data_IF_059522420807
#
_entry.id   IF_059522420807
#
_cell.length_a   1.000
_cell.length_b   1.000
_cell.length_c   1.000
_cell.angle_alpha   90.00
_cell.angle_beta   90.00
_cell.angle_gamma   90.00
#
_symmetry.space_group_name_H-M   'P 1'
#
loop_
_entity.id
_entity.type
_entity.pdbx_description
1 polymer ?
#
# COMPACT_ATOMS: atom_id res chain seq x y z
N UNK A 1 1.52 5.68 1.20
CA UNK A 1 1.76 4.97 2.33
C UNK A 1 1.14 4.51 2.85
N UNK A 2 1.43 3.53 4.12
CA UNK A 2 0.49 2.03 4.97
C UNK A 2 0.22 2.20 6.03
N UNK A 3 -0.76 1.79 6.67
CA UNK A 3 -0.97 2.29 8.32
C UNK A 3 0.90 1.75 8.79
N UNK A 4 0.50 1.07 8.87
CA UNK A 4 2.25 0.17 9.35
C UNK A 4 2.99 1.50 9.45
N UNK A 5 3.48 2.14 8.50
CA UNK A 5 4.76 2.82 7.84
C UNK A 5 4.44 3.97 8.30
N UNK A 6 3.39 4.46 8.04
CA UNK A 6 2.56 5.76 9.07
C UNK A 6 2.61 5.77 11.13
N UNK A 7 2.22 4.72 11.32
CA UNK A 7 2.43 4.68 12.48
C UNK A 7 3.88 4.52 13.43
N UNK A 8 4.62 3.95 12.37
CA UNK A 8 6.08 3.93 12.97
C UNK A 8 6.96 5.37 12.88
N UNK A 9 6.43 6.28 11.82
CA UNK A 9 7.57 7.06 11.89
C UNK A 9 6.62 7.76 12.46
N UNK A 10 5.20 8.06 13.13
CA UNK A 10 4.42 9.19 13.84
C UNK A 10 5.22 8.67 15.06
N UNK A 11 5.28 7.41 15.86
CA UNK A 11 5.41 6.99 16.76
C UNK A 11 7.33 7.50 17.31
N UNK A 12 7.90 8.07 17.01
CA UNK A 12 9.25 8.91 16.97
C UNK A 12 9.07 9.90 17.83
N UNK A 13 7.77 10.81 17.61
CA UNK A 13 7.00 11.80 18.58
C UNK A 13 6.14 11.10 19.65
N UNK A 14 7.54 10.88 20.95
CA UNK A 14 7.45 10.34 22.30
C UNK A 14 5.97 11.35 22.97
N UNK A 15 5.51 12.07 21.91
CA UNK A 15 3.68 13.40 22.74
C UNK A 15 2.93 12.80 21.83
N UNK A 16 2.90 12.13 20.67
CA UNK A 16 2.06 11.72 19.72
C UNK A 16 1.38 10.69 19.88
N UNK A 17 0.40 10.81 19.72
CA UNK A 17 -0.97 9.42 19.76
C UNK A 17 -1.62 9.33 18.34
N UNK A 18 -1.53 8.42 17.68
CA UNK A 18 -2.12 8.34 16.70
C UNK A 18 -3.47 7.09 17.02
N UNK A 19 -4.34 7.56 15.80
CA UNK A 19 -5.84 7.08 16.13
C UNK A 19 -6.42 6.93 14.84
N UNK A 20 -6.60 5.47 14.80
CA UNK A 20 -8.00 5.71 13.41
C UNK A 20 -9.23 6.13 13.38
N UNK A 21 -9.66 7.40 12.63
CA UNK A 21 -10.83 8.43 12.64
C UNK A 21 -11.96 7.07 12.07
N UNK A 22 -11.48 6.83 10.59
CA UNK A 22 -12.37 6.24 9.57
C UNK A 22 -12.10 4.76 9.12
N UNK A 23 -12.25 3.94 8.68
CA UNK A 23 -11.89 2.88 7.40
C UNK A 23 -13.19 2.61 6.24
N UNK A 24 -12.30 2.83 5.25
CA UNK A 24 -13.00 2.55 4.35
C UNK A 24 -13.03 1.13 3.28
N UNK A 25 -13.52 0.00 3.10
CA UNK A 25 -13.08 -1.50 3.04
C UNK A 25 -12.53 -1.89 3.65
N UNK A 26 -12.29 -3.73 3.51
CA UNK A 26 -12.41 -4.76 4.51
C UNK A 26 -11.53 -6.00 3.73
N UNK A 27 -10.43 -5.59 2.79
CA UNK A 27 -10.03 -6.08 1.65
C UNK A 27 -7.94 -7.01 1.94
N UNK A 28 -8.02 -5.66 2.73
CA UNK A 28 -6.79 -5.09 3.18
C UNK A 28 -6.25 -5.33 4.85
N UNK A 29 -5.26 -6.23 5.58
CA UNK A 29 -4.84 -6.29 6.72
C UNK A 29 -5.09 -4.46 7.04
N UNK A 30 -5.25 -4.63 8.51
CA UNK A 30 -5.18 -2.79 8.78
C UNK A 30 -4.02 -2.41 8.45
N UNK A 31 -2.64 -2.97 8.72
CA UNK A 31 -1.57 -3.03 8.52
C UNK A 31 -1.05 -2.27 7.08
N UNK A 32 -1.15 -2.84 6.30
CA UNK A 32 -1.33 -2.53 5.13
C UNK A 32 -2.26 -1.26 3.82
N UNK A 33 -3.51 -1.02 5.18
CA UNK A 33 -4.47 -0.27 4.24
C UNK A 33 -3.45 1.29 4.09
N UNK A 34 -3.97 1.74 3.48
CA UNK A 34 -3.36 3.03 3.05
C UNK A 34 -4.06 4.23 3.59
N UNK A 35 -3.17 5.00 4.46
CA UNK A 35 -3.74 6.07 4.88
C UNK A 35 -4.15 7.21 3.65
N UNK A 36 -5.46 7.32 3.43
CA UNK A 36 -5.96 8.10 2.86
C UNK A 36 -6.28 9.33 3.03
N UNK A 37 -6.69 9.86 4.34
CA UNK A 37 -6.29 11.62 4.85
C UNK A 37 -5.86 11.40 6.67
N UNK A 38 -5.13 12.01 6.51
CA UNK A 38 -4.91 12.49 8.30
C UNK A 38 -5.42 13.53 8.85
N UNK A 39 -4.95 13.82 9.61
CA UNK A 39 -5.21 15.43 10.15
C UNK A 39 -4.61 15.49 12.27
N UNK A 40 -4.05 16.07 11.65
CA UNK A 40 -3.27 16.54 13.52
C UNK A 40 -3.99 17.55 14.46
N UNK A 41 -4.59 17.06 15.36
CA UNK A 41 -4.77 17.73 16.62
C UNK A 41 -3.76 18.14 17.88
N UNK A 42 -3.68 19.38 18.52
CA UNK A 42 -3.03 19.67 19.53
C UNK A 42 -3.76 19.04 21.13
N UNK A 43 -3.40 18.25 21.52
CA UNK A 43 -3.96 18.35 22.88
C UNK A 43 -3.92 19.26 24.16
N UNK A 44 -4.43 19.84 24.83
CA UNK A 44 -4.66 20.54 25.61
C UNK A 44 -5.19 20.18 26.76
N UNK A 45 -4.42 20.07 28.12
CA UNK A 45 -5.38 20.15 29.33
C UNK A 45 -6.83 21.39 29.67
N UNK A 46 -7.34 20.72 31.05
CA UNK A 46 -8.38 21.75 31.71
C UNK A 46 -7.65 23.14 31.76
N UNK A 47 -6.77 23.24 31.81
CA UNK A 47 -6.13 24.67 32.56
C UNK A 47 -5.30 24.95 30.94
N UNK A 48 -5.70 24.46 29.72
CA UNK A 48 -4.95 24.88 28.41
C UNK A 48 -3.33 24.75 28.12
N UNK A 49 -2.87 24.14 29.46
CA UNK A 49 -1.52 23.48 28.88
C UNK A 49 -1.35 22.64 27.83
N UNK A 50 -0.21 22.28 26.91
CA UNK A 50 0.09 21.37 26.39
C UNK A 50 0.42 20.23 26.58
N UNK A 51 -0.07 18.98 26.32
CA UNK A 51 -0.19 17.75 26.52
C UNK A 51 0.36 16.83 25.55
N UNK A 52 0.51 17.43 24.33
CA UNK A 52 0.66 16.58 23.17
C UNK A 52 0.08 16.84 22.05
N UNK A 53 0.37 15.86 21.01
CA UNK A 53 -0.63 16.00 19.85
C UNK A 53 -1.01 14.62 19.51
N UNK A 54 -2.48 14.51 18.48
CA UNK A 54 -2.95 13.46 18.72
C UNK A 54 -3.04 13.46 17.39
N UNK A 55 -2.77 12.70 16.31
CA UNK A 55 -2.87 11.71 14.32
C UNK A 55 -4.18 11.27 14.19
N UNK A 56 -4.84 11.93 13.95
CA UNK A 56 -5.97 11.03 13.38
C UNK A 56 -6.17 10.92 11.89
N UNK A 57 -6.30 9.48 11.62
CA UNK A 57 -6.06 7.86 10.24
C UNK A 57 -6.92 7.89 9.80
N UNK A 58 -7.58 8.16 8.43
CA UNK A 58 -8.38 7.92 7.39
C UNK A 58 -7.98 6.46 6.83
N UNK A 59 -8.49 5.52 7.11
CA UNK A 59 -7.43 4.43 6.02
C UNK A 59 -8.20 4.25 5.17
N UNK A 60 -8.07 3.52 3.76
CA UNK A 60 -8.61 3.03 3.00
C UNK A 60 -8.14 1.45 3.07
N UNK A 61 -8.95 0.70 3.39
CA UNK A 61 -8.41 -0.94 2.94
C UNK A 61 -9.04 -1.52 2.07
N UNK A 62 -9.27 -1.26 0.64
CA UNK A 62 -9.79 -1.87 -0.18
C UNK A 62 -9.16 -2.57 -1.20
N UNK A 63 -8.89 -3.54 -1.64
CA UNK A 63 -8.29 -3.98 -2.66
C UNK A 63 -7.43 -3.12 -3.76
N UNK A 64 -6.27 -3.33 -4.37
CA UNK A 64 -5.34 -2.81 -5.07
C UNK A 64 -5.76 -2.26 -6.18
N UNK A 65 -6.70 -3.03 -6.54
CA UNK A 65 -7.53 -2.54 -7.91
C UNK A 65 -8.51 -3.27 -8.00
N UNK A 66 -10.28 -2.37 -8.45
CA UNK A 66 -11.36 -3.21 -8.79
C UNK A 66 -11.15 -4.23 -9.62
N UNK A 67 -12.15 -5.16 -9.70
CA UNK A 67 -12.27 -6.02 -10.40
C UNK A 67 -13.55 -6.81 -9.96
N UNK A 68 -14.31 -7.39 -11.02
CA UNK A 68 -15.61 -8.17 -11.16
C UNK A 68 -15.73 -9.01 -10.25
N UNK A 69 -16.45 -8.82 -9.13
CA UNK A 69 -16.91 -9.54 -7.69
C UNK A 69 -15.70 -9.35 -6.77
N UNK A 70 -15.16 -8.32 -6.95
CA UNK A 70 -13.67 -7.82 -6.13
C UNK A 70 -13.81 -6.24 -5.79
N UNK A 71 -13.92 -5.93 -4.89
CA UNK A 71 -13.84 -4.50 -4.32
C UNK A 71 -12.53 -3.87 -4.31
N UNK A 72 -12.47 -3.07 -4.58
CA UNK A 72 -10.99 -2.50 -4.83
C UNK A 72 -11.05 -0.87 -4.85
N UNK A 73 -9.64 -0.11 -5.43
CA UNK A 73 -9.59 0.60 -6.16
C UNK A 73 -9.90 1.02 -7.11
N UNK A 74 -10.16 2.31 -7.07
CA UNK A 74 -10.46 2.81 -9.21
C UNK A 74 -9.52 2.70 -9.61
N UNK A 75 -9.90 1.84 -11.09
CA UNK A 75 -8.45 2.06 -12.33
C UNK A 75 -8.49 3.87 -12.73
N UNK A 76 -9.37 4.68 -12.17
CA UNK A 76 -9.10 5.88 -12.71
C UNK A 76 -8.15 6.92 -11.14
N UNK A 77 -8.22 5.94 -9.66
CA UNK A 77 -7.30 6.24 -9.00
C UNK A 77 -5.82 6.30 -8.98
N UNK A 78 -4.57 6.65 -8.40
CA UNK A 78 -3.65 7.05 -8.58
C UNK A 78 -3.46 5.28 -8.60
N UNK A 79 -3.88 4.89 -7.28
CA UNK A 79 -3.65 3.56 -6.49
C UNK A 79 -3.84 2.48 -7.50
N UNK A 80 -5.50 2.44 -8.03
CA UNK A 80 -5.34 1.74 -9.40
C UNK A 80 -5.27 1.52 -10.71
N UNK A 81 -4.70 2.45 -11.08
CA UNK A 81 -3.63 2.96 -12.15
C UNK A 81 -2.43 2.16 -12.09
N UNK A 82 -1.99 2.38 -11.26
CA UNK A 82 -0.33 1.74 -10.54
C UNK A 82 -0.53 0.32 -10.38
N UNK A 83 -1.49 -0.18 -9.85
CA UNK A 83 -2.02 -1.54 -9.66
C UNK A 83 -1.80 -2.14 -10.75
N UNK A 84 -2.87 -1.51 -12.38
CA UNK A 84 -3.21 -1.87 -13.57
C UNK A 84 -2.01 -1.83 -14.19
N UNK A 85 -1.50 -0.97 -14.34
CA UNK A 85 0.47 -0.75 -14.61
C UNK A 85 1.46 -2.18 -14.75
N UNK A 86 1.30 -2.25 -13.22
CA UNK A 86 1.92 -3.75 -12.85
C UNK A 86 1.46 -4.92 -13.41
N UNK A 87 -0.13 -5.13 -13.39
CA UNK A 87 -0.54 -6.34 -14.02
C UNK A 87 0.18 -6.26 -15.56
N UNK A 88 -0.11 -5.26 -16.00
CA UNK A 88 -0.11 -4.75 -17.48
C UNK A 88 1.83 -5.33 -17.91
N UNK A 89 2.08 -4.99 -17.26
CA UNK A 89 3.68 -5.30 -16.91
C UNK A 89 3.76 -6.83 -16.91
N UNK A 90 3.05 -7.65 -15.76
CA UNK A 90 3.27 -9.07 -15.82
C UNK A 90 2.23 -9.89 -17.28
N UNK A 91 1.59 -8.77 -17.88
CA UNK A 91 1.16 -9.89 -18.87
C UNK A 91 1.92 -9.93 -19.85
N UNK A 92 2.96 -8.20 -20.06
CA UNK A 92 3.98 -8.19 -21.36
C UNK A 92 5.10 -9.15 -20.82
N UNK A 93 5.38 -9.28 -19.44
CA UNK A 93 6.48 -10.70 -19.44
C UNK A 93 5.88 -11.91 -19.87
N UNK A 94 4.33 -12.34 -19.21
CA UNK A 94 4.14 -13.23 -19.83
C UNK A 94 4.17 -13.83 -20.87
N UNK A 95 3.94 -12.96 -21.83
CA UNK A 95 3.62 -12.97 -23.62
C UNK A 95 5.11 -13.29 -23.76
N UNK A 96 6.34 -12.38 -23.36
CA UNK A 96 7.83 -12.45 -23.43
C UNK A 96 8.38 -12.79 -22.69
N UNK A 97 9.23 -13.84 -21.89
CA UNK A 97 9.64 -14.08 -20.73
C UNK A 97 10.84 -14.08 -20.74
N UNK A 98 11.34 -13.86 -22.20
CA UNK A 98 13.03 -13.84 -22.44
C UNK A 98 13.23 -12.39 -22.04
N UNK A 99 12.39 -11.35 -21.93
CA UNK A 99 13.15 -10.29 -21.34
C UNK A 99 13.57 -10.54 -20.13
N UNK A 100 13.18 -11.08 -19.17
CA UNK A 100 13.48 -11.91 -17.90
C UNK A 100 15.05 -12.13 -17.61
N UNK A 101 15.48 -12.98 -19.34
CA UNK A 101 16.94 -13.74 -18.82
C UNK A 101 17.66 -12.55 -19.61
N UNK A 102 17.78 -10.98 -19.93
CA UNK A 102 18.21 -10.18 -20.51
C UNK A 102 19.77 -9.43 -20.15
N UNK A 103 19.73 -10.11 -18.67
CA UNK A 103 20.45 -9.13 -17.86
C UNK A 103 20.54 -9.90 -16.21
N UNK A 104 21.49 -10.10 -15.45
CA UNK A 104 21.35 -9.87 -14.09
C UNK A 104 20.20 -9.47 -13.29
N UNK A 105 20.05 -8.05 -13.59
CA UNK A 105 19.60 -6.92 -12.75
C UNK A 105 17.90 -7.20 -13.07
N UNK A 106 17.68 -7.56 -14.50
CA UNK A 106 16.52 -7.52 -15.26
C UNK A 106 15.42 -8.96 -14.83
N UNK A 107 16.27 -10.14 -14.50
CA UNK A 107 16.16 -11.13 -13.84
C UNK A 107 15.48 -10.97 -12.51
N UNK A 108 16.77 -10.81 -11.59
CA UNK A 108 16.15 -9.90 -10.05
C UNK A 108 14.77 -8.99 -10.01
N UNK A 109 15.15 -8.37 -10.68
CA UNK A 109 13.36 -7.83 -10.72
C UNK A 109 12.42 -8.00 -11.01
N UNK A 110 12.45 -9.23 -11.98
CA UNK A 110 11.49 -9.82 -12.66
C UNK A 110 11.24 -11.44 -11.24
N UNK A 111 11.75 -11.47 -10.53
CA UNK A 111 11.67 -12.78 -9.49
C UNK A 111 11.31 -11.63 -8.17
N UNK A 112 11.37 -10.78 -8.05
CA UNK A 112 11.17 -9.80 -6.95
C UNK A 112 9.46 -9.18 -7.49
N UNK A 113 9.28 -8.98 -8.95
CA UNK A 113 7.67 -9.18 -9.38
C UNK A 113 6.89 -10.19 -9.02
N UNK A 114 7.57 -11.38 -9.53
CA UNK A 114 6.61 -12.71 -9.58
C UNK A 114 6.28 -13.29 -8.17
N UNK A 115 7.12 -12.88 -6.98
CA UNK A 115 7.47 -12.99 -5.79
C UNK A 115 6.18 -12.21 -5.11
N UNK A 116 6.12 -10.73 -5.79
CA UNK A 116 5.11 -9.93 -4.99
C UNK A 116 3.30 -9.95 -5.52
N UNK A 117 3.68 -11.13 -7.13
CA UNK A 117 2.30 -11.42 -7.77
C UNK A 117 2.34 -12.72 -7.44
N UNK A 118 2.75 -13.43 -6.48
CA UNK A 118 2.60 -15.14 -6.47
C UNK A 118 1.06 -15.62 -7.39
N UNK A 119 1.32 -16.37 -8.57
CA UNK A 119 0.39 -17.06 -9.36
C UNK A 119 -0.29 -15.90 -10.44
N UNK A 120 0.54 -14.98 -10.60
CA UNK A 120 0.14 -14.31 -11.70
C UNK A 120 1.49 -14.00 -12.73
N UNK A 121 2.54 -14.78 -12.77
CA UNK A 121 3.50 -14.94 -13.52
C UNK A 121 3.49 -16.42 -13.95
N UNK A 122 3.14 -16.95 -15.04
CA UNK A 122 3.08 -18.25 -16.00
C UNK A 122 4.07 -18.81 -16.32
N UNK A 123 5.04 -17.96 -16.47
CA UNK A 123 6.64 -19.07 -16.58
C UNK A 123 7.42 -18.77 -15.36
N UNK A 124 8.86 -19.89 -15.72
CA UNK A 124 9.28 -20.15 -14.36
C UNK A 124 10.59 -19.24 -14.55
N UNK A 125 10.86 -18.87 -13.56
CA UNK A 125 12.40 -17.90 -12.95
C UNK A 125 13.01 -19.04 -12.52
N UNK A 126 13.74 -19.37 -12.62
CA UNK A 126 14.99 -20.18 -11.67
C UNK A 126 15.90 -18.58 -10.86
N UNK A 127 15.45 -19.02 -9.85
CA UNK A 127 16.68 -18.28 -8.36
C UNK A 127 17.96 -18.18 -8.98
#
# INVERSE_FOLDING_TARGET
MTYKDASAALAKDKNAKVVVSSVSGDRLARDECLVAHWKKAVMKDGTGKYVGVQYQLDLNCNGPLAAAGTPGNSLNSEVGKAEKQRLDTIDALNANPEYCNTSAQIHANCVTLCEKYKGKCTFQLTS
#
